data_IF_009584369913
#
_entry.id   IF_009584369913
#
_cell.length_a   1.000
_cell.length_b   1.000
_cell.length_c   1.000
_cell.angle_alpha   90.00
_cell.angle_beta   90.00
_cell.angle_gamma   90.00
#
_symmetry.space_group_name_H-M   'P 1'
#
loop_
_entity.id
_entity.type
_entity.pdbx_description
1 polymer ?
#
# COMPACT_ATOMS: atom_id res chain seq x y z
N UNK A 1 -24.59 1.95 1.13
CA UNK A 1 -23.11 2.62 0.07
C UNK A 1 -21.89 1.33 -0.43
N UNK A 2 -21.72 1.40 1.19
CA UNK A 2 -20.00 0.06 0.73
C UNK A 2 -20.14 -0.64 -0.01
N UNK A 3 -21.75 -1.69 0.67
CA UNK A 3 -21.72 -2.81 -0.57
C UNK A 3 -21.74 -2.90 -1.60
N UNK A 4 -22.58 -1.83 -2.38
CA UNK A 4 -22.32 -0.99 -4.08
C UNK A 4 -21.08 -1.03 -4.43
N UNK A 5 -20.13 -0.95 -3.56
CA UNK A 5 -18.67 -0.67 -3.76
C UNK A 5 -17.99 -1.94 -4.02
N UNK A 6 -18.18 -2.42 -3.42
CA UNK A 6 -17.44 -3.86 -3.12
C UNK A 6 -18.00 -5.04 -3.91
N UNK A 7 -18.88 -4.81 -4.63
CA UNK A 7 -19.79 -5.32 -5.99
C UNK A 7 -19.30 -4.79 -6.88
N UNK A 8 -19.23 -3.45 -7.09
CA UNK A 8 -18.46 -2.86 -8.24
C UNK A 8 -16.81 -3.22 -8.48
N UNK A 9 -16.53 -3.48 -7.29
CA UNK A 9 -14.73 -3.90 -7.01
C UNK A 9 -14.76 -5.61 -7.57
N UNK A 10 -15.81 -6.45 -7.19
CA UNK A 10 -15.77 -7.23 -7.23
C UNK A 10 -15.60 -8.01 -8.76
N UNK A 11 -16.89 -7.14 -9.79
CA UNK A 11 -16.78 -7.30 -11.24
C UNK A 11 -15.61 -7.61 -11.81
N UNK A 12 -14.49 -6.28 -11.10
CA UNK A 12 -13.33 -5.89 -11.31
C UNK A 12 -11.87 -6.86 -11.27
N UNK A 13 -11.95 -7.33 -10.21
CA UNK A 13 -10.84 -8.61 -9.73
C UNK A 13 -9.87 -8.91 -10.78
N UNK A 14 -10.29 -9.09 -11.65
CA UNK A 14 -9.36 -9.84 -13.32
C UNK A 14 -8.49 -9.07 -13.43
N UNK A 15 -8.61 -7.33 -12.86
CA UNK A 15 -7.60 -6.57 -13.50
C UNK A 15 -6.65 -5.78 -12.02
N UNK A 16 -7.22 -5.88 -10.98
CA UNK A 16 -6.86 -5.93 -9.73
C UNK A 16 -5.60 -6.88 -9.49
N UNK A 17 -4.91 -5.99 -9.28
CA UNK A 17 -3.87 -7.05 -7.41
C UNK A 17 -3.92 -6.23 -6.58
N UNK A 18 -4.18 -6.99 -5.42
CA UNK A 18 -4.15 -6.30 -4.24
C UNK A 18 -2.71 -7.09 -3.70
N UNK A 19 -2.13 -5.78 -2.86
CA UNK A 19 -0.79 -6.42 -1.75
C UNK A 19 -0.47 -5.68 -0.46
N UNK A 20 -0.95 -5.67 0.70
CA UNK A 20 -1.15 -5.27 1.64
C UNK A 20 -0.03 -5.63 2.76
N UNK A 21 0.41 -4.58 3.75
CA UNK A 21 1.51 -4.78 4.33
C UNK A 21 0.36 -4.37 5.93
N UNK A 22 1.06 -5.60 7.02
CA UNK A 22 0.06 -5.35 8.01
C UNK A 22 1.27 -5.03 9.10
N UNK A 23 1.06 -3.89 9.72
CA UNK A 23 2.27 -3.02 10.36
C UNK A 23 1.31 -2.66 11.80
N UNK A 24 1.33 -3.90 13.00
CA UNK A 24 1.23 -3.14 14.32
C UNK A 24 2.42 -2.35 15.03
N UNK A 25 1.42 -1.24 15.35
CA UNK A 25 2.27 -0.08 15.45
C UNK A 25 2.90 0.21 16.59
N UNK A 26 2.90 -0.43 18.03
CA UNK A 26 3.36 -1.01 18.88
C UNK A 26 4.32 -1.76 18.90
N UNK A 27 4.83 -3.15 18.05
CA UNK A 27 6.09 -3.13 17.35
C UNK A 27 6.75 -3.01 17.25
N UNK A 28 6.56 -1.54 16.42
CA UNK A 28 7.52 -0.53 15.51
C UNK A 28 9.07 -0.03 16.77
N UNK A 29 9.97 -0.80 16.21
CA UNK A 29 11.11 0.01 17.65
C UNK A 29 11.38 1.36 17.35
N UNK A 30 12.25 2.26 18.53
CA UNK A 30 11.70 3.43 19.02
C UNK A 30 12.14 3.87 17.71
N UNK A 31 13.26 4.03 17.07
CA UNK A 31 14.28 4.92 16.47
C UNK A 31 13.08 5.02 15.26
N UNK A 32 12.08 3.76 15.10
CA UNK A 32 11.44 4.25 13.21
C UNK A 32 9.98 4.48 13.50
N UNK A 33 9.41 4.74 14.57
CA UNK A 33 8.25 5.10 15.32
C UNK A 33 7.66 6.22 14.66
N UNK A 34 8.78 7.39 14.72
CA UNK A 34 7.80 8.93 14.30
C UNK A 34 7.41 8.44 13.19
N UNK A 35 6.45 9.47 12.58
CA UNK A 35 5.89 9.31 11.40
C UNK A 35 6.84 9.72 10.15
N UNK A 36 7.34 10.71 9.87
CA UNK A 36 8.35 10.73 8.86
C UNK A 36 9.39 9.66 8.50
N UNK A 37 9.24 8.58 9.72
CA UNK A 37 10.23 7.66 9.60
C UNK A 37 9.73 5.96 8.93
N UNK A 38 8.54 5.98 9.77
CA UNK A 38 7.50 4.91 9.88
C UNK A 38 6.92 4.77 8.45
N UNK A 39 6.08 5.92 7.86
CA UNK A 39 5.33 5.26 6.71
C UNK A 39 6.13 5.29 5.55
N UNK A 40 7.15 6.42 5.74
CA UNK A 40 8.17 5.92 4.00
C UNK A 40 8.55 4.37 3.93
N UNK A 41 8.96 4.59 5.03
CA UNK A 41 10.06 2.59 5.27
C UNK A 41 8.59 1.64 5.13
N UNK A 42 7.60 1.75 5.52
CA UNK A 42 6.56 0.75 5.17
C UNK A 42 5.96 0.79 3.68
N UNK A 43 5.79 1.94 3.28
CA UNK A 43 5.60 2.12 2.02
C UNK A 43 6.44 1.39 0.96
N UNK A 44 7.85 1.88 1.59
CA UNK A 44 9.37 1.63 0.61
C UNK A 44 9.09 -0.45 0.65
N UNK A 45 9.01 -0.94 1.66
CA UNK A 45 8.57 -2.38 1.74
C UNK A 45 7.92 -3.13 0.71
N UNK A 46 6.68 -2.48 1.04
CA UNK A 46 5.38 -3.11 0.03
C UNK A 46 5.43 -3.06 -1.39
N UNK A 47 6.17 -1.15 -1.61
CA UNK A 47 6.36 -1.29 -3.00
C UNK A 47 7.28 -1.80 -3.81
N UNK A 48 8.36 -2.25 -2.63
CA UNK A 48 9.85 -3.33 -3.50
C UNK A 48 8.98 -4.69 -3.59
N UNK A 49 8.33 -4.83 -3.06
CA UNK A 49 7.69 -6.24 -2.71
C UNK A 49 7.07 -6.36 -4.23
N UNK A 50 6.01 -5.31 -4.78
CA UNK A 50 5.29 -5.59 -5.55
C UNK A 50 6.22 -5.17 -6.87
N UNK A 51 6.86 -4.12 -7.21
CA UNK A 51 7.74 -3.76 -8.09
C UNK A 51 8.83 -4.73 -8.28
N UNK A 52 9.12 -5.64 -7.46
CA UNK A 52 10.42 -6.91 -7.90
C UNK A 52 9.72 -7.66 -8.76
N UNK A 53 8.38 -8.13 -8.81
CA UNK A 53 7.93 -9.70 -9.23
C UNK A 53 6.67 -8.81 -10.20
N UNK A 54 6.45 -7.79 -10.69
CA UNK A 54 5.93 -6.88 -11.88
C UNK A 54 6.35 -6.10 -12.57
N UNK A 55 7.44 -5.66 -12.53
CA UNK A 55 8.27 -4.72 -13.03
C UNK A 55 9.46 -5.40 -14.54
N UNK A 56 9.52 -6.43 -14.15
CA UNK A 56 10.62 -7.56 -14.86
C UNK A 56 9.70 -7.68 -15.96
N UNK A 57 8.71 -7.61 -16.35
CA UNK A 57 7.95 -7.92 -18.00
C UNK A 57 7.59 -6.40 -18.70
N UNK A 58 8.48 -6.27 -19.58
CA UNK A 58 8.60 -5.28 -20.42
C UNK A 58 7.35 -4.28 -19.47
N UNK A 59 7.31 -3.69 -18.81
CA UNK A 59 6.84 -2.26 -18.59
C UNK A 59 7.65 -1.15 -19.06
N UNK A 60 6.83 -0.27 -19.45
CA UNK A 60 7.91 1.03 -20.17
C UNK A 60 7.11 2.14 -19.20
N UNK A 61 6.84 2.24 -18.46
CA UNK A 61 6.56 2.91 -17.13
C UNK A 61 6.06 2.67 -16.04
N UNK A 62 6.22 3.06 -14.78
CA UNK A 62 5.45 2.63 -13.69
C UNK A 62 5.08 4.62 -12.92
N UNK A 63 3.57 4.08 -12.82
CA UNK A 63 3.34 5.42 -12.21
C UNK A 63 2.43 4.83 -11.10
N UNK A 64 2.70 5.71 -9.95
CA UNK A 64 2.68 5.58 -8.35
C UNK A 64 1.80 6.81 -8.15
N UNK A 65 0.85 6.29 -7.63
CA UNK A 65 -0.40 7.27 -7.02
C UNK A 65 -0.86 7.38 -5.76
N UNK A 66 -0.37 8.63 -5.19
CA UNK A 66 -0.38 7.90 -3.57
C UNK A 66 -1.79 9.62 -3.01
N UNK A 67 -2.57 9.44 -2.41
CA UNK A 67 -3.26 10.55 -1.56
C UNK A 67 -2.60 11.66 -1.19
N UNK A 68 -3.59 12.53 -1.02
CA UNK A 68 -2.79 13.98 -0.81
C UNK A 68 -2.36 13.92 0.88
N UNK A 69 -1.46 13.52 0.88
CA UNK A 69 -0.63 14.50 2.36
C UNK A 69 -0.67 15.53 2.73
N UNK A 70 -1.15 16.28 3.66
CA UNK A 70 -2.05 17.39 4.24
C UNK A 70 -0.86 18.02 4.41
N UNK A 71 0.07 17.56 5.22
CA UNK A 71 1.52 18.12 5.80
C UNK A 71 2.56 17.76 4.87
N UNK A 72 2.80 19.22 4.56
CA UNK A 72 4.10 19.06 3.21
C UNK A 72 5.25 18.82 3.69
N UNK A 73 5.63 18.47 5.15
CA UNK A 73 7.35 17.54 5.66
C UNK A 73 6.80 16.06 5.31
N UNK A 74 5.89 15.75 5.48
CA UNK A 74 5.27 13.72 5.31
C UNK A 74 5.24 13.80 3.99
N UNK A 75 4.75 14.87 3.37
CA UNK A 75 4.68 14.77 1.47
C UNK A 75 6.15 14.34 1.21
N UNK A 76 6.61 15.08 1.78
CA UNK A 76 8.38 15.18 0.78
C UNK A 76 8.93 13.75 1.72
N UNK A 77 8.92 13.62 2.73
CA UNK A 77 9.26 12.57 3.16
C UNK A 77 8.78 11.30 2.81
N UNK A 78 7.77 11.55 2.09
CA UNK A 78 6.94 9.99 1.24
C UNK A 78 7.61 9.94 0.06
N UNK A 79 7.51 11.29 -0.43
CA UNK A 79 7.95 11.28 -2.25
C UNK A 79 9.46 10.85 -2.48
N UNK A 80 10.49 11.73 -1.32
CA UNK A 80 11.90 11.18 -1.20
C UNK A 80 12.04 9.33 -1.18
N UNK A 81 10.93 8.82 -0.06
CA UNK A 81 10.94 7.28 0.11
C UNK A 81 10.55 6.25 -0.86
N UNK A 82 9.76 6.62 -1.70
CA UNK A 82 9.38 6.72 -2.97
C UNK A 82 10.40 6.25 -4.13
N UNK A 83 11.10 7.42 -4.14
CA UNK A 83 12.05 8.01 -5.01
C UNK A 83 13.31 7.15 -4.73
N UNK A 84 14.08 7.19 -3.67
CA UNK A 84 14.97 6.57 -3.52
C UNK A 84 14.10 4.71 -3.95
N UNK A 85 13.04 4.20 -3.38
CA UNK A 85 12.93 2.87 -3.39
C UNK A 85 12.93 2.04 -5.10
N UNK A 86 11.96 3.51 -5.82
CA UNK A 86 12.03 3.04 -7.39
C UNK A 86 13.39 3.09 -7.79
N UNK A 87 14.11 3.79 -7.53
CA UNK A 87 16.14 4.34 -7.62
C UNK A 87 16.82 2.90 -7.63
N UNK A 88 16.60 2.27 -6.42
CA UNK A 88 17.23 1.32 -6.17
C UNK A 88 16.94 0.16 -6.56
N UNK A 89 15.85 -0.24 -7.44
CA UNK A 89 15.27 -1.31 -7.65
C UNK A 89 14.54 -1.36 -9.42
N UNK A 90 14.23 -0.12 -9.88
CA UNK A 90 14.15 0.06 -11.39
C UNK A 90 15.25 -0.02 -12.06
N UNK A 91 15.26 -0.81 -13.50
CA UNK A 91 16.60 -0.94 -14.43
C UNK A 91 16.51 0.40 -14.73
N UNK A 92 18.08 0.31 -15.11
CA UNK A 92 18.15 1.90 -15.73
C UNK A 92 17.63 2.20 -16.61
N UNK A 93 17.28 3.84 -16.81
CA UNK A 93 16.44 4.29 -17.98
C UNK A 93 14.91 4.06 -17.91
N UNK A 94 14.48 2.88 -16.67
CA UNK A 94 12.89 2.97 -16.92
C UNK A 94 12.14 4.22 -16.26
N UNK A 95 11.15 5.04 -16.63
CA UNK A 95 10.72 5.57 -16.45
C UNK A 95 9.93 5.51 -15.25
N UNK A 96 9.26 6.93 -14.44
CA UNK A 96 8.03 6.38 -13.22
C UNK A 96 7.91 8.21 -13.24
N UNK A 97 6.60 7.51 -12.46
CA UNK A 97 6.02 8.91 -12.10
C UNK A 97 5.22 9.08 -10.77
N UNK A 98 6.05 9.83 -9.70
CA UNK A 98 4.49 9.94 -8.79
C UNK A 98 3.35 10.89 -8.59
N UNK A 99 2.40 10.54 -8.64
CA UNK A 99 1.33 11.71 -8.91
C UNK A 99 0.17 11.57 -7.69
N UNK A 100 -0.09 12.54 -6.78
CA UNK A 100 -0.43 13.27 -5.66
C UNK A 100 -1.77 13.19 -6.07
N UNK A 101 -3.16 12.60 -5.55
CA UNK A 101 -4.35 13.38 -5.91
C UNK A 101 -5.17 13.01 -4.60
N UNK A 102 -6.12 13.80 -4.29
CA UNK A 102 -7.01 13.50 -3.40
C UNK A 102 -8.06 12.47 -3.94
N UNK A 103 -8.23 11.76 -2.69
CA UNK A 103 -9.01 10.40 -3.06
C UNK A 103 -10.39 10.25 -3.31
N UNK A 104 -10.90 11.38 -3.09
CA UNK A 104 -12.67 11.52 -3.91
C UNK A 104 -12.12 12.16 -5.15
N UNK A 105 -11.59 12.34 -5.75
CA UNK A 105 -11.07 12.87 -7.21
C UNK A 105 -10.39 11.45 -8.05
N UNK A 106 -10.01 10.78 -7.51
CA UNK A 106 -9.53 9.06 -8.33
C UNK A 106 -9.94 7.86 -8.17
N UNK A 107 -10.43 7.48 -8.63
CA UNK A 107 -11.32 5.94 -8.39
C UNK A 107 -10.13 4.90 -8.02
N UNK A 108 -8.95 4.73 -8.88
CA UNK A 108 -8.05 3.59 -8.23
C UNK A 108 -7.51 4.04 -6.46
N UNK A 109 -8.06 4.94 -6.01
CA UNK A 109 -7.43 5.59 -4.91
C UNK A 109 -8.47 5.37 -3.43
N UNK A 110 -10.07 5.57 -4.13
CA UNK A 110 -11.06 5.14 -3.74
C UNK A 110 -10.88 3.25 -3.45
N UNK A 111 -10.54 2.71 -4.52
CA UNK A 111 -10.58 1.05 -4.54
C UNK A 111 -9.53 0.64 -3.78
N UNK A 112 -8.31 1.42 -3.24
CA UNK A 112 -7.41 1.29 -2.30
C UNK A 112 -7.72 1.16 -0.98
N UNK A 113 -8.35 2.65 -0.73
CA UNK A 113 -8.79 2.25 0.27
C UNK A 113 -9.77 1.41 1.00
N UNK A 114 -11.02 1.40 0.06
CA UNK A 114 -11.82 -0.10 0.29
C UNK A 114 -11.01 -1.46 0.80
N UNK A 115 -9.92 -1.90 -0.31
CA UNK A 115 -9.30 -2.56 0.02
C UNK A 115 -8.69 -2.71 1.02
N UNK A 116 -8.08 -1.49 1.54
CA UNK A 116 -7.70 -1.30 2.86
C UNK A 116 -8.22 -1.73 4.46
N UNK A 117 -9.56 -1.04 3.88
CA UNK A 117 -10.26 -1.14 4.68
C UNK A 117 -11.04 -2.42 5.09
N UNK A 118 -11.03 -3.10 4.10
CA UNK A 118 -11.81 -4.37 4.28
C UNK A 118 -10.52 -5.65 5.04
N UNK A 119 -9.74 -5.35 4.47
CA UNK A 119 -8.36 -6.09 5.17
C UNK A 119 -8.04 -5.55 6.58
N UNK A 120 -8.06 -4.29 7.02
CA UNK A 120 -8.19 -3.89 8.27
C UNK A 120 -9.21 -4.63 8.94
N UNK A 121 -10.49 -4.59 8.62
CA UNK A 121 -11.80 -4.89 9.24
C UNK A 121 -11.55 -6.51 9.68
N UNK A 122 -10.96 -7.08 9.02
CA UNK A 122 -10.25 -8.71 9.34
C UNK A 122 -9.40 -8.64 10.20
N UNK A 123 -8.09 -7.91 10.68
CA UNK A 123 -7.47 -8.19 11.41
C UNK A 123 -8.03 -7.56 12.58
N UNK A 124 -8.66 -6.23 12.90
CA UNK A 124 -9.21 -5.45 14.24
C UNK A 124 -10.21 -6.29 14.52
N UNK A 125 -10.82 -7.44 13.71
CA UNK A 125 -12.60 -7.84 14.37
C UNK A 125 -12.75 -9.09 13.71
N UNK A 126 -11.63 -9.67 13.30
CA UNK A 126 -12.48 -10.72 12.26
C UNK A 126 -13.84 -10.85 11.45
N UNK A 127 -13.94 -9.51 11.09
CA UNK A 127 -15.31 -9.62 9.46
C UNK A 127 -14.67 -9.79 8.33
N UNK A 128 -14.56 -10.97 7.99
CA UNK A 128 -14.33 -10.86 6.53
C UNK A 128 -15.22 -10.67 5.38
N UNK A 129 -16.63 -10.30 5.55
CA UNK A 129 -17.56 -10.32 4.72
C UNK A 129 -16.98 -9.62 3.17
N UNK A 130 -16.66 -8.50 3.58
CA UNK A 130 -15.81 -7.51 2.25
C UNK A 130 -14.41 -7.97 2.03
N UNK A 131 -13.52 -8.65 2.92
CA UNK A 131 -12.49 -9.23 2.98
C UNK A 131 -12.52 -10.09 1.63
N UNK A 132 -13.44 -11.20 2.10
CA UNK A 132 -13.85 -12.59 1.24
C UNK A 132 -13.77 -12.41 -0.13
N UNK A 133 -14.57 -11.03 -0.41
CA UNK A 133 -14.81 -10.09 -1.65
C UNK A 133 -14.24 -9.67 -2.61
N UNK A 134 -12.94 -9.25 -2.09
CA UNK A 134 -11.50 -9.20 -2.30
C UNK A 134 -10.39 -10.01 -2.80
N UNK A 135 -10.69 -11.14 -1.83
CA UNK A 135 -9.62 -12.21 -1.44
C UNK A 135 -8.75 -13.10 -3.10
N UNK A 136 -9.83 -12.96 -3.63
CA UNK A 136 -9.19 -13.56 -4.92
C UNK A 136 -8.18 -12.77 -5.68
N UNK A 137 -8.51 -11.48 -5.94
CA UNK A 137 -7.06 -10.36 -6.03
C UNK A 137 -6.11 -10.10 -4.86
N UNK A 138 -6.31 -10.53 -4.01
CA UNK A 138 -5.21 -10.38 -3.11
C UNK A 138 -4.07 -11.14 -3.02
N UNK A 139 -3.06 -10.85 -3.63
CA UNK A 139 -2.11 -11.49 -3.94
C UNK A 139 -0.75 -11.37 -2.75
N UNK A 140 -0.81 -10.54 -1.85
CA UNK A 140 -0.13 -10.69 -0.48
C UNK A 140 -0.57 -9.88 0.43
N UNK A 141 -0.54 -10.84 1.98
CA UNK A 141 -1.12 -9.94 2.79
C UNK A 141 0.13 -10.06 3.60
N UNK A 142 0.89 -9.28 4.45
CA UNK A 142 2.19 -9.96 4.84
C UNK A 142 1.98 -8.88 6.38
N UNK A 143 2.20 -9.40 7.55
CA UNK A 143 2.46 -9.22 8.68
C UNK A 143 4.18 -9.22 9.14
N UNK A 144 4.44 -7.64 8.75
CA UNK A 144 5.94 -7.81 9.23
C UNK A 144 6.46 -8.02 10.13
N UNK A 145 6.00 -8.17 11.61
CA UNK A 145 6.27 -8.25 12.43
C UNK A 145 5.52 -9.90 13.18
N UNK A 146 5.12 -10.69 11.98
CA UNK A 146 4.77 -11.99 12.27
C UNK A 146 5.43 -12.90 13.67
N UNK A 147 6.76 -12.30 13.55
CA UNK A 147 7.74 -13.43 14.70
C UNK A 147 8.20 -12.31 15.76
N UNK A 148 8.11 -11.35 15.68
CA UNK A 148 8.10 -10.49 16.70
C UNK A 148 7.44 -9.93 17.52
N UNK A 149 8.30 -10.55 19.25
CA UNK A 149 7.13 -10.63 20.27
C UNK A 149 7.68 -9.42 20.95
N UNK A 150 8.53 -8.36 20.54
CA UNK A 150 8.68 -6.55 21.43
C UNK A 150 7.70 -5.87 21.27
N UNK A 151 6.71 -5.81 22.10
CA UNK A 151 6.17 -4.26 22.45
C UNK A 151 6.83 -3.08 23.12
N UNK A 152 6.63 -1.89 22.53
CA UNK A 152 7.81 -0.38 22.26
C UNK A 152 6.02 0.70 23.43
N UNK A 153 6.36 0.69 23.83
CA UNK A 153 5.17 1.74 24.73
C UNK A 153 5.90 2.87 24.69
#
# INVERSE_FOLDING_TARGET
>A
MRRKVFELIAGHLGSLRIDSLIVEKAKTGPALRADEAFYPKMLGYLLRYVVEREVVNGVEELIVITDTIPVQKKRKAVEKAIKSVLAAMLPAGMRYRILHHASRSHYGLQVADYCNWAVFRKWQRGETEFYDQIKPALRSEFDIFRTGVTYYY
#
